data_IF_903524656153
#
_entry.id   IF_903524656153
#
_cell.length_a   1.000
_cell.length_b   1.000
_cell.length_c   1.000
_cell.angle_alpha   90.00
_cell.angle_beta   90.00
_cell.angle_gamma   90.00
#
_symmetry.space_group_name_H-M   'P 1'
#
loop_
_entity.id
_entity.type
_entity.pdbx_description
1 polymer ?
#
# COMPACT_ATOMS: atom_id res chain seq x y z
N UNK A 1 14.72 -2.39 -5.30
CA UNK A 1 15.42 -3.01 -4.21
C UNK A 1 14.70 -4.15 -4.03
N UNK A 2 15.65 -5.11 -3.01
CA UNK A 2 15.47 -6.51 -2.65
C UNK A 2 14.69 -5.98 -1.38
N UNK A 3 13.11 -7.07 -1.56
CA UNK A 3 12.50 -6.47 -0.35
C UNK A 3 13.02 -7.38 0.95
N UNK A 4 13.87 -8.30 0.80
CA UNK A 4 14.97 -9.21 1.70
C UNK A 4 15.69 -7.98 2.17
N UNK A 5 16.63 -7.30 1.31
CA UNK A 5 17.20 -6.52 1.90
C UNK A 5 16.65 -4.87 2.90
N UNK A 6 15.97 -4.82 2.63
CA UNK A 6 15.20 -3.53 3.56
C UNK A 6 14.57 -4.21 4.86
N UNK A 7 14.20 -5.54 4.52
CA UNK A 7 13.86 -6.11 6.20
C UNK A 7 15.24 -6.18 7.05
N UNK A 8 16.21 -6.72 6.42
CA UNK A 8 17.56 -7.41 6.93
C UNK A 8 18.10 -5.76 7.07
N UNK A 9 17.83 -4.57 6.83
CA UNK A 9 18.31 -3.13 7.52
C UNK A 9 17.49 -2.79 8.40
N UNK A 10 16.50 -3.26 8.75
CA UNK A 10 15.60 -2.44 9.66
C UNK A 10 15.17 -3.70 10.86
N UNK A 11 16.37 -4.53 10.61
CA UNK A 11 16.70 -5.88 12.10
C UNK A 11 17.62 -5.01 12.27
N UNK A 12 18.96 -4.63 11.17
CA UNK A 12 20.21 -4.28 12.31
C UNK A 12 20.15 -2.76 12.64
N UNK A 13 18.82 -2.29 12.63
CA UNK A 13 18.45 -1.01 12.94
C UNK A 13 18.01 -1.37 14.48
N UNK A 14 16.94 -2.58 14.45
CA UNK A 14 16.67 -2.24 15.94
C UNK A 14 17.54 -3.31 16.57
N UNK A 15 18.21 -4.31 16.25
CA UNK A 15 19.69 -4.77 16.91
C UNK A 15 20.54 -3.61 17.42
N UNK A 16 20.96 -2.29 16.53
CA UNK A 16 21.78 -1.53 16.81
C UNK A 16 21.13 -0.25 18.19
N UNK A 17 19.87 0.18 18.05
CA UNK A 17 19.29 0.75 18.61
C UNK A 17 18.95 0.08 20.21
N UNK A 18 18.77 -1.58 20.06
CA UNK A 18 19.18 -2.59 21.78
C UNK A 18 20.47 -2.82 22.31
N UNK A 19 21.34 -2.32 21.12
CA UNK A 19 22.99 -2.62 21.72
C UNK A 19 23.32 -1.08 22.43
N UNK A 20 22.51 0.22 21.57
CA UNK A 20 23.09 1.50 22.37
C UNK A 20 22.23 1.58 23.44
N UNK A 21 21.20 0.92 23.57
CA UNK A 21 20.33 1.22 24.99
C UNK A 21 21.44 0.10 25.95
N UNK A 22 21.78 -0.94 25.98
CA UNK A 22 22.25 -1.88 26.12
C UNK A 22 23.38 -1.20 27.08
N UNK A 23 24.52 -0.13 26.08
CA UNK A 23 26.01 0.48 26.51
C UNK A 23 25.53 1.47 27.33
N UNK A 24 24.17 2.60 26.64
CA UNK A 24 23.85 3.20 27.84
C UNK A 24 23.58 3.34 29.21
N UNK A 25 22.46 1.60 29.30
CA UNK A 25 22.70 1.25 30.66
C UNK A 25 24.26 1.00 31.75
N UNK A 26 24.43 0.67 30.61
CA UNK A 26 26.28 0.33 31.26
C UNK A 26 26.93 1.39 31.69
N UNK A 27 26.60 2.34 30.70
CA UNK A 27 27.62 3.62 31.37
C UNK A 27 27.04 4.12 32.39
N UNK A 28 25.47 4.21 32.51
CA UNK A 28 24.98 5.16 33.55
C UNK A 28 24.84 4.43 34.96
N UNK A 29 25.08 3.03 34.95
CA UNK A 29 25.21 2.34 36.24
C UNK A 29 26.31 2.33 36.98
N UNK A 30 27.20 2.86 36.44
CA UNK A 30 28.81 2.59 37.02
C UNK A 30 29.26 4.52 36.97
N UNK A 31 29.97 4.84 38.43
CA UNK A 31 30.47 5.86 38.73
C UNK A 31 31.42 6.28 38.83
N UNK A 32 32.11 5.72 37.38
CA UNK A 32 33.40 6.26 36.91
C UNK A 32 33.79 7.80 36.37
N UNK A 33 34.87 8.08 36.62
CA UNK A 33 35.08 9.44 35.56
C UNK A 33 35.65 8.83 34.44
N UNK A 34 35.90 7.63 34.47
CA UNK A 34 36.26 7.19 32.73
C UNK A 34 35.85 5.78 32.56
N UNK A 35 34.88 5.50 30.94
CA UNK A 35 34.50 4.77 30.65
C UNK A 35 35.66 3.41 29.97
N UNK A 36 34.89 2.10 30.23
CA UNK A 36 36.05 0.97 29.65
C UNK A 36 35.91 1.44 28.10
N UNK A 37 36.88 0.99 27.59
CA UNK A 37 37.63 1.43 26.64
C UNK A 37 36.49 0.60 25.30
N UNK A 38 36.23 -1.11 26.10
CA UNK A 38 35.16 -1.51 24.93
C UNK A 38 33.57 -1.40 25.26
N UNK A 39 33.31 -0.29 25.94
CA UNK A 39 31.72 -0.07 26.21
C UNK A 39 31.79 0.95 24.86
N UNK A 40 33.22 1.98 24.97
CA UNK A 40 33.22 2.82 23.85
C UNK A 40 33.40 2.82 22.59
N UNK A 41 33.85 1.13 22.13
CA UNK A 41 33.77 1.19 20.70
C UNK A 41 32.87 0.10 20.48
N UNK A 42 31.70 -0.39 21.47
CA UNK A 42 30.59 -0.90 21.07
C UNK A 42 29.84 -0.54 21.15
N UNK A 43 29.87 1.49 21.42
CA UNK A 43 28.44 2.12 21.32
C UNK A 43 28.60 2.72 20.00
N UNK A 44 30.24 3.52 19.44
CA UNK A 44 30.93 4.00 18.14
C UNK A 44 30.32 3.04 17.04
N UNK A 45 30.74 1.45 17.29
CA UNK A 45 30.00 0.63 16.00
C UNK A 45 28.60 0.31 16.09
N UNK A 46 27.64 0.77 16.98
CA UNK A 46 26.35 0.66 17.18
C UNK A 46 25.43 1.78 16.52
N UNK A 47 26.64 2.90 16.77
CA UNK A 47 25.53 4.02 16.20
C UNK A 47 26.13 4.26 14.76
N UNK A 48 27.38 3.93 13.97
CA UNK A 48 27.75 3.72 12.82
C UNK A 48 26.84 2.76 12.24
N UNK A 49 26.43 1.86 12.60
CA UNK A 49 25.12 0.77 11.74
C UNK A 49 23.77 1.27 12.09
N UNK A 50 23.41 2.14 13.17
CA UNK A 50 22.54 2.83 13.63
C UNK A 50 22.21 3.74 12.22
N UNK A 51 23.11 4.60 12.27
CA UNK A 51 22.87 5.85 11.06
C UNK A 51 23.16 5.45 9.83
N UNK A 52 23.62 4.07 9.21
CA UNK A 52 23.42 3.76 8.07
C UNK A 52 22.12 2.66 7.60
N UNK A 53 21.75 2.01 8.78
CA UNK A 53 20.66 1.47 8.45
C UNK A 53 19.34 2.73 8.48
N UNK A 54 19.47 3.86 9.37
CA UNK A 54 18.20 4.88 9.19
C UNK A 54 18.25 5.71 8.15
N UNK A 55 19.70 5.75 7.49
CA UNK A 55 19.65 6.64 5.80
C UNK A 55 19.05 6.10 4.77
N UNK A 56 19.40 4.45 4.91
CA UNK A 56 18.82 3.86 3.97
C UNK A 56 17.26 3.62 4.52
N UNK A 57 16.80 3.32 5.41
CA UNK A 57 15.16 3.06 5.64
C UNK A 57 14.60 4.75 5.17
N UNK A 58 15.56 5.90 5.43
CA UNK A 58 14.82 7.20 4.92
C UNK A 58 14.43 7.01 3.64
N UNK A 59 15.06 6.09 2.74
CA UNK A 59 14.57 5.61 1.28
C UNK A 59 15.00 6.92 0.66
N UNK A 60 14.91 6.47 -0.83
CA UNK A 60 15.82 7.81 -1.86
C UNK A 60 14.71 8.46 -1.92
N UNK A 61 15.09 10.00 -2.63
CA UNK A 61 15.05 11.16 -2.59
C UNK A 61 14.11 11.09 -3.98
N UNK A 62 12.61 11.07 -4.25
CA UNK A 62 12.15 11.33 -5.12
C UNK A 62 12.01 12.63 -6.16
N UNK A 63 11.94 12.65 -7.35
CA UNK A 63 12.31 14.01 -7.91
C UNK A 63 11.15 14.55 -7.47
N UNK A 64 11.62 16.22 -7.28
CA UNK A 64 10.64 17.33 -7.10
C UNK A 64 9.62 17.51 -8.55
N UNK A 65 10.55 17.11 -9.57
CA UNK A 65 9.56 18.01 -10.67
C UNK A 65 8.23 16.29 -11.76
N UNK A 66 7.50 16.95 -11.05
CA UNK A 66 6.12 16.35 -11.81
C UNK A 66 5.83 15.61 -13.19
N UNK A 67 6.87 16.40 -13.94
CA UNK A 67 6.80 16.66 -15.13
C UNK A 67 7.15 14.78 -15.46
N UNK A 68 8.23 14.70 -15.12
CA UNK A 68 8.88 12.84 -15.25
C UNK A 68 7.80 11.82 -14.90
N UNK A 69 6.82 11.98 -13.42
CA UNK A 69 6.30 11.13 -13.19
C UNK A 69 4.84 10.77 -13.78
N UNK A 70 4.67 12.02 -14.34
CA UNK A 70 3.13 12.87 -15.13
C UNK A 70 3.40 12.22 -16.69
N UNK A 71 4.97 11.94 -17.56
CA UNK A 71 4.75 11.39 -18.69
C UNK A 71 4.56 9.79 -18.63
N UNK A 72 4.87 9.23 -17.91
CA UNK A 72 4.23 7.66 -17.50
C UNK A 72 3.04 7.62 -17.35
N UNK A 73 2.13 8.63 -17.12
CA UNK A 73 0.73 7.92 -17.09
C UNK A 73 -0.23 8.28 -18.52
N UNK A 74 -0.77 6.90 -19.06
CA UNK A 74 -1.44 7.45 -20.14
C UNK A 74 -2.90 8.32 -19.76
N UNK A 75 -3.26 9.01 -20.99
CA UNK A 75 -4.75 9.82 -21.85
C UNK A 75 -5.28 8.62 -21.21
N UNK A 76 -5.20 7.41 -20.72
CA UNK A 76 -6.79 6.96 -21.04
C UNK A 76 -6.73 6.91 -19.13
N UNK A 77 -5.83 7.03 -18.30
CA UNK A 77 -5.65 7.25 -16.82
C UNK A 77 -6.09 9.08 -16.15
N UNK A 78 -5.65 9.60 -17.16
CA UNK A 78 -5.84 11.32 -16.84
C UNK A 78 -7.58 11.57 -16.86
N UNK A 79 -7.92 11.04 -18.36
CA UNK A 79 -9.55 10.89 -19.12
C UNK A 79 -10.36 10.00 -17.72
N UNK A 80 -9.93 8.97 -17.30
CA UNK A 80 -10.65 8.28 -16.30
C UNK A 80 -11.16 9.85 -15.35
N UNK A 81 -12.16 10.30 -15.00
CA UNK A 81 -12.60 11.14 -13.97
C UNK A 81 -13.96 10.62 -12.96
N UNK A 82 -13.32 9.87 -11.95
CA UNK A 82 -14.38 9.47 -11.07
C UNK A 82 -15.70 10.07 -10.90
N UNK A 83 -15.54 11.50 -10.95
CA UNK A 83 -16.57 12.29 -10.32
C UNK A 83 -17.22 12.18 -11.44
N UNK A 84 -17.60 11.84 -12.62
CA UNK A 84 -18.51 11.95 -13.98
C UNK A 84 -18.63 10.76 -14.12
N UNK A 85 -18.32 9.46 -13.47
CA UNK A 85 -18.58 7.87 -13.90
C UNK A 85 -20.03 7.92 -14.01
N UNK A 86 -20.61 7.49 -15.43
CA UNK A 86 -21.80 7.25 -15.48
C UNK A 86 -21.85 5.58 -16.16
N UNK A 87 -23.00 4.77 -15.09
CA UNK A 87 -22.68 3.68 -15.34
C UNK A 87 -24.05 3.04 -16.05
N UNK A 88 -24.66 3.80 -17.26
CA UNK A 88 -24.90 3.46 -18.44
C UNK A 88 -23.80 3.33 -19.54
N UNK A 89 -23.28 2.67 -19.97
CA UNK A 89 -22.43 2.20 -20.66
C UNK A 89 -22.80 0.73 -21.45
N UNK A 90 -21.66 0.73 -22.59
CA UNK A 90 -22.35 -0.23 -23.31
C UNK A 90 -22.12 -2.11 -22.33
N UNK A 91 -21.07 -2.03 -21.61
CA UNK A 91 -21.07 -2.96 -20.81
C UNK A 91 -21.86 -3.21 -19.55
N UNK A 92 -22.90 -2.45 -19.73
CA UNK A 92 -24.07 -2.62 -18.74
C UNK A 92 -25.06 -3.60 -18.76
N UNK A 93 -24.81 -3.85 -20.51
CA UNK A 93 -25.94 -5.17 -21.27
C UNK A 93 -25.61 -6.48 -20.80
N UNK A 94 -23.76 -6.52 -20.53
CA UNK A 94 -23.11 -7.60 -20.99
C UNK A 94 -23.05 -8.32 -19.26
N UNK A 95 -23.46 -7.19 -18.29
CA UNK A 95 -23.33 -8.09 -16.73
C UNK A 95 -24.59 -8.89 -17.08
N UNK A 96 -24.71 -9.52 -15.88
CA UNK A 96 -25.85 -11.03 -15.66
C UNK A 96 -26.38 -11.12 -15.49
N UNK A 97 -27.19 -9.64 -13.71
CA UNK A 97 -27.51 -8.87 -13.66
C UNK A 97 -28.83 -8.14 -13.96
N UNK A 98 -27.92 -7.89 -15.42
CA UNK A 98 -29.04 -7.36 -16.50
C UNK A 98 -29.83 -7.90 -17.49
N UNK A 99 -28.85 -8.81 -17.88
CA UNK A 99 -29.31 -10.13 -18.39
C UNK A 99 -30.53 -11.11 -17.94
N UNK A 100 -30.68 -11.40 -16.49
CA UNK A 100 -31.61 -12.05 -15.70
C UNK A 100 -32.49 -11.19 -15.78
N UNK A 101 -33.07 -9.76 -15.60
CA UNK A 101 -33.76 -8.84 -15.53
C UNK A 101 -34.61 -8.56 -16.85
N UNK A 102 -33.78 -9.01 -17.85
CA UNK A 102 -34.55 -8.58 -19.26
C UNK A 102 -35.36 -9.98 -19.31
N UNK A 103 -34.70 -11.13 -18.91
CA UNK A 103 -35.42 -12.32 -18.99
C UNK A 103 -36.67 -12.59 -18.21
N UNK A 104 -36.75 -12.09 -16.77
CA UNK A 104 -38.00 -12.32 -15.69
C UNK A 104 -38.87 -11.21 -16.59
N UNK A 105 -38.69 -10.14 -17.17
CA UNK A 105 -39.31 -9.02 -17.74
C UNK A 105 -40.14 -9.95 -19.16
N UNK A 106 -39.47 -10.17 -19.69
CA UNK A 106 -40.03 -10.98 -20.71
C UNK A 106 -40.96 -11.82 -20.56
N UNK A 107 -40.58 -12.72 -19.61
CA UNK A 107 -41.50 -13.95 -19.12
C UNK A 107 -42.90 -13.48 -18.47
N UNK A 108 -42.56 -12.54 -17.91
CA UNK A 108 -44.11 -11.58 -17.12
C UNK A 108 -45.21 -11.04 -17.69
N UNK A 109 -44.79 -10.72 -18.17
CA UNK A 109 -45.70 -9.93 -19.64
C UNK A 109 -46.23 -11.51 -20.59
N UNK A 110 -45.42 -11.77 -20.82
CA UNK A 110 -46.00 -13.15 -22.06
C UNK A 110 -46.93 -14.31 -20.91
N UNK A 111 -47.07 -13.81 -19.34
CA UNK A 111 -47.70 -14.88 -18.84
C UNK A 111 -48.81 -14.20 -18.27
N UNK A 112 -48.97 -12.59 -18.40
CA UNK A 112 -49.92 -11.90 -18.05
C UNK A 112 -51.15 -11.54 -19.27
N UNK A 113 -50.44 -11.64 -20.58
CA UNK A 113 -51.04 -11.75 -21.73
C UNK A 113 -51.71 -12.89 -21.82
N UNK A 114 -51.20 -14.14 -21.85
CA UNK A 114 -51.96 -15.05 -21.80
C UNK A 114 -52.83 -15.67 -20.61
N UNK A 115 -53.13 -15.07 -19.51
CA UNK A 115 -53.65 -15.09 -18.35
C UNK A 115 -55.11 -14.43 -19.02
N UNK A 116 -54.85 -12.49 -19.08
CA UNK A 116 -55.80 -12.17 -20.01
C UNK A 116 -56.36 -12.87 -21.22
N UNK A 117 -56.17 -13.20 -21.90
CA UNK A 117 -56.13 -14.22 -23.19
C UNK A 117 -57.61 -14.83 -22.95
N UNK A 118 -57.21 -15.81 -22.06
CA UNK A 118 -58.26 -17.20 -20.93
C UNK A 118 -59.20 -16.80 -20.55
N UNK A 119 -59.68 -15.51 -19.87
CA UNK A 119 -60.44 -14.51 -18.92
C UNK A 119 -61.21 -14.06 -20.29
N UNK A 120 -60.98 -14.37 -21.55
CA UNK A 120 -61.76 -13.74 -22.84
C UNK A 120 -62.28 -14.52 -23.19
N UNK A 121 -62.72 -16.07 -23.19
CA UNK A 121 -63.28 -16.80 -23.49
C UNK A 121 -64.56 -17.28 -22.64
#
# INVERSE_FOLDING_TARGET
MNPTGLSLLRAVCIAGLLSLLHCAYSAAQQPFTRLPLDIILQTVVSLIALVYSATYIAGEFQPIRSDIQNRTKSWDTVGNCPSFYTFTHRAKTLSPSYSAAGHHFGDSAWVSFYILLSELK
#
